data_IF_533947290670
#
_entry.id   IF_533947290670
#
_cell.length_a   1.000
_cell.length_b   1.000
_cell.length_c   1.000
_cell.angle_alpha   90.00
_cell.angle_beta   90.00
_cell.angle_gamma   90.00
#
_symmetry.space_group_name_H-M   'P 1'
#
loop_
_entity.id
_entity.type
_entity.pdbx_description
1 polymer ?
#
# COMPACT_ATOMS: atom_id res chain seq x y z
N UNK A 1 9.84 -2.45 62.96
CA UNK A 1 9.59 -1.42 62.15
C UNK A 1 10.32 -1.31 60.50
N UNK A 2 9.10 -2.09 59.72
CA UNK A 2 9.02 -2.51 58.57
C UNK A 2 9.58 -1.26 57.73
N UNK A 3 10.30 -0.76 56.93
CA UNK A 3 10.53 0.75 55.49
C UNK A 3 9.38 0.18 54.25
N UNK A 4 8.84 0.92 54.05
CA UNK A 4 8.09 0.57 52.45
C UNK A 4 8.97 0.97 51.71
N UNK A 5 9.75 0.27 50.55
CA UNK A 5 10.20 0.72 49.92
C UNK A 5 8.83 0.98 48.18
N UNK A 6 8.27 1.95 48.13
CA UNK A 6 7.63 2.27 47.30
C UNK A 6 8.31 2.73 46.03
N UNK A 7 9.04 1.75 45.09
CA UNK A 7 9.53 2.72 43.85
C UNK A 7 8.76 3.29 43.12
N UNK A 8 9.09 4.76 42.76
CA UNK A 8 8.69 5.57 41.68
C UNK A 8 9.31 4.95 40.42
N UNK A 9 7.72 4.57 39.79
CA UNK A 9 7.52 4.32 38.17
C UNK A 9 7.75 5.45 37.14
N UNK A 10 9.39 5.52 36.81
CA UNK A 10 9.06 6.76 35.80
C UNK A 10 8.41 6.35 34.34
N UNK A 11 7.35 7.41 34.56
CA UNK A 11 6.57 8.10 32.96
C UNK A 11 7.04 7.63 32.20
N UNK A 12 7.32 6.96 31.36
CA UNK A 12 7.70 7.25 29.98
C UNK A 12 6.89 8.52 29.13
N UNK A 13 7.49 9.11 28.44
CA UNK A 13 6.74 10.27 28.04
C UNK A 13 5.68 10.01 26.77
N UNK A 14 4.69 9.94 26.65
CA UNK A 14 2.90 9.46 26.65
C UNK A 14 3.22 10.39 25.19
N UNK A 15 3.86 8.97 23.94
CA UNK A 15 3.73 9.68 22.38
C UNK A 15 2.41 9.71 22.21
N UNK A 16 1.96 10.58 21.61
CA UNK A 16 0.62 11.01 21.01
C UNK A 16 0.52 9.57 20.01
N UNK A 17 -0.77 9.45 19.91
CA UNK A 17 -1.75 8.42 18.95
C UNK A 17 -1.21 8.80 17.70
N UNK A 18 -1.38 10.19 16.87
CA UNK A 18 -1.19 10.94 15.92
C UNK A 18 0.98 10.15 15.54
N UNK A 19 1.44 10.44 16.97
CA UNK A 19 2.37 10.47 16.21
C UNK A 19 3.19 9.03 16.24
N UNK A 20 2.39 8.03 17.04
CA UNK A 20 2.56 6.72 16.66
C UNK A 20 2.02 6.10 15.23
N UNK A 21 0.67 6.80 14.58
CA UNK A 21 0.25 6.65 13.07
C UNK A 21 1.08 6.86 12.15
N UNK A 22 1.61 8.17 12.35
CA UNK A 22 2.32 8.76 11.51
C UNK A 22 4.41 7.93 11.62
N UNK A 23 4.51 7.71 12.75
CA UNK A 23 5.57 6.50 12.30
C UNK A 23 5.57 5.25 11.70
N UNK A 24 4.42 4.32 11.85
CA UNK A 24 3.63 3.21 11.01
C UNK A 24 3.91 4.01 9.51
N UNK A 25 3.28 4.70 9.15
CA UNK A 25 2.75 5.34 7.53
C UNK A 25 4.73 5.32 6.73
N UNK A 26 5.04 6.55 7.76
CA UNK A 26 6.97 6.60 7.38
C UNK A 26 7.10 4.94 6.99
N UNK A 27 7.42 4.48 8.07
CA UNK A 27 7.78 3.06 8.05
C UNK A 27 7.19 2.54 6.62
N UNK A 28 6.37 2.31 5.99
CA UNK A 28 5.73 2.10 4.84
C UNK A 28 6.14 2.26 3.38
N UNK A 29 6.17 3.88 3.49
CA UNK A 29 6.73 4.55 2.49
C UNK A 29 8.26 3.94 2.33
N UNK A 30 9.01 4.23 3.56
CA UNK A 30 10.47 3.65 3.63
C UNK A 30 11.00 2.14 2.87
N UNK A 31 10.24 1.25 3.73
CA UNK A 31 9.78 -0.19 3.13
C UNK A 31 10.08 -0.49 1.45
N UNK A 32 9.31 0.17 1.06
CA UNK A 32 8.52 0.37 -0.31
C UNK A 32 9.89 0.41 -1.42
N UNK A 33 10.86 1.33 -0.93
CA UNK A 33 12.00 1.87 -1.63
C UNK A 33 13.28 0.85 -1.18
N UNK A 34 13.01 -0.44 -0.35
CA UNK A 34 14.40 -0.98 0.22
C UNK A 34 13.63 -2.16 -0.61
N UNK A 35 12.70 -2.67 -1.26
CA UNK A 35 12.43 -3.42 -1.94
C UNK A 35 12.28 -3.54 -3.32
N UNK A 36 12.71 -2.72 -4.22
CA UNK A 36 13.08 -2.50 -5.55
C UNK A 36 14.35 -3.64 -5.43
N UNK A 37 14.15 -4.39 -6.12
CA UNK A 37 15.52 -5.42 -6.41
C UNK A 37 16.51 -5.10 -6.70
N UNK A 38 17.49 -5.26 -6.28
CA UNK A 38 19.16 -4.35 -6.37
C UNK A 38 19.97 -4.70 -7.80
N UNK A 39 19.47 -5.39 -8.47
CA UNK A 39 19.39 -5.69 -10.04
C UNK A 39 18.64 -3.95 -10.77
N UNK A 40 17.37 -3.24 -10.26
CA UNK A 40 17.01 -2.34 -10.71
C UNK A 40 17.37 -0.85 -9.98
N UNK A 41 18.40 -0.82 -9.08
CA UNK A 41 18.88 0.14 -8.67
C UNK A 41 20.09 0.83 -8.76
N UNK A 42 20.86 -0.14 -9.96
CA UNK A 42 21.97 0.29 -10.21
C UNK A 42 21.90 -0.05 -11.80
N UNK A 43 22.35 1.63 -12.50
CA UNK A 43 21.83 1.76 -13.80
C UNK A 43 22.70 1.40 -14.70
N UNK A 44 23.88 0.50 -14.50
CA UNK A 44 24.74 0.22 -15.17
C UNK A 44 25.69 -1.46 -14.89
N UNK A 45 24.39 -2.04 -14.16
CA UNK A 45 24.46 -3.42 -13.56
C UNK A 45 24.13 -4.58 -15.21
N UNK A 46 24.68 -4.43 -16.52
CA UNK A 46 24.34 -5.70 -17.51
C UNK A 46 25.90 -5.79 -18.23
N UNK A 47 26.46 -7.36 -16.81
CA UNK A 47 27.61 -8.16 -17.98
C UNK A 47 26.80 -9.49 -16.71
N UNK A 48 25.86 -9.89 -17.42
CA UNK A 48 25.74 -11.46 -16.95
C UNK A 48 26.25 -12.42 -17.76
N UNK A 49 27.49 -12.21 -17.64
CA UNK A 49 28.56 -13.98 -18.50
C UNK A 49 29.11 -14.67 -17.43
N UNK A 50 29.02 -14.89 -16.44
CA UNK A 50 29.83 -16.07 -15.91
C UNK A 50 28.99 -16.29 -14.34
N UNK A 51 27.93 -16.95 -13.77
CA UNK A 51 27.47 -17.81 -13.01
C UNK A 51 27.16 -18.61 -12.95
N UNK A 52 27.71 -20.09 -13.24
CA UNK A 52 27.36 -21.54 -13.29
C UNK A 52 26.11 -21.68 -13.07
N UNK A 53 25.28 -21.73 -13.85
CA UNK A 53 24.18 -21.69 -14.06
C UNK A 53 22.95 -22.96 -13.60
N UNK A 54 22.69 -23.79 -12.57
CA UNK A 54 22.03 -24.93 -12.48
C UNK A 54 20.43 -24.57 -13.30
N UNK A 55 20.36 -24.65 -14.35
CA UNK A 55 19.52 -24.42 -15.62
C UNK A 55 18.53 -23.64 -14.99
N UNK A 56 18.48 -22.28 -14.83
CA UNK A 56 16.92 -22.04 -14.42
C UNK A 56 16.27 -22.11 -15.50
N UNK A 57 16.75 -22.33 -17.07
CA UNK A 57 15.98 -22.85 -17.81
C UNK A 57 15.08 -24.00 -17.68
N UNK A 58 15.71 -25.04 -16.73
CA UNK A 58 15.06 -26.53 -16.44
C UNK A 58 13.93 -26.22 -15.54
N UNK A 59 14.40 -25.17 -14.32
CA UNK A 59 12.92 -24.23 -13.73
C UNK A 59 11.93 -23.81 -13.96
N UNK A 60 12.35 -23.33 -15.64
CA UNK A 60 11.35 -22.28 -15.82
C UNK A 60 10.29 -23.33 -17.05
N UNK A 61 11.09 -24.39 -17.59
CA UNK A 61 10.88 -25.60 -17.88
C UNK A 61 9.50 -26.58 -17.42
N UNK A 62 9.72 -26.44 -15.53
CA UNK A 62 8.97 -27.17 -15.22
C UNK A 62 7.64 -26.57 -14.55
N UNK A 63 7.49 -24.87 -14.67
CA UNK A 63 7.16 -24.07 -14.66
C UNK A 63 6.19 -23.83 -16.12
N UNK A 64 6.29 -23.94 -16.98
CA UNK A 64 5.55 -24.42 -18.65
C UNK A 64 4.55 -25.15 -18.11
N UNK A 65 4.53 -26.32 -18.12
CA UNK A 65 3.42 -27.45 -18.16
C UNK A 65 2.31 -27.02 -17.08
N UNK A 66 2.39 -26.63 -16.16
CA UNK A 66 1.44 -26.12 -15.97
C UNK A 66 0.57 -24.93 -15.71
N UNK A 67 -0.10 -24.08 -17.03
CA UNK A 67 -1.00 -23.77 -17.59
C UNK A 67 -1.31 -22.22 -16.83
N UNK A 68 -0.34 -21.36 -15.62
CA UNK A 68 0.14 -20.11 -15.01
C UNK A 68 0.85 -19.50 -15.95
N UNK A 69 0.04 -18.10 -16.65
CA UNK A 69 0.67 -17.52 -17.53
C UNK A 69 1.75 -16.96 -16.02
N UNK A 70 3.25 -17.35 -16.20
CA UNK A 70 4.20 -16.68 -15.03
C UNK A 70 3.89 -15.18 -14.97
N UNK A 71 4.23 -14.94 -13.28
CA UNK A 71 4.36 -13.46 -13.10
C UNK A 71 4.95 -12.77 -14.61
N UNK A 72 4.14 -12.15 -15.24
CA UNK A 72 4.67 -11.40 -16.59
C UNK A 72 5.23 -10.14 -15.30
N UNK A 73 6.58 -10.18 -15.80
CA UNK A 73 7.36 -8.92 -14.82
C UNK A 73 6.84 -7.74 -15.91
N UNK A 74 5.97 -7.40 -15.98
CA UNK A 74 5.32 -5.96 -15.82
C UNK A 74 6.44 -4.73 -15.82
N UNK A 75 6.45 -4.37 -16.43
CA UNK A 75 7.31 -2.87 -16.21
C UNK A 75 6.50 -2.42 -15.57
N UNK A 76 6.85 -2.22 -14.11
CA UNK A 76 5.79 -1.55 -13.14
C UNK A 76 6.53 -0.22 -13.88
N UNK A 77 6.06 0.76 -13.91
CA UNK A 77 6.06 2.38 -14.41
C UNK A 77 6.79 3.09 -12.60
N UNK A 78 8.00 3.24 -12.64
CA UNK A 78 8.64 3.52 -11.30
C UNK A 78 8.13 4.65 -10.70
N UNK A 79 7.37 5.56 -11.54
CA UNK A 79 6.61 6.59 -11.09
C UNK A 79 5.87 6.43 -9.79
N UNK A 80 4.96 5.06 -10.19
CA UNK A 80 3.97 4.68 -9.07
C UNK A 80 4.08 4.08 -8.35
N UNK A 81 4.83 3.97 -7.50
CA UNK A 81 5.85 3.51 -6.07
C UNK A 81 5.50 2.95 -5.16
N UNK A 82 5.21 5.33 -4.77
CA UNK A 82 5.14 5.62 -3.81
C UNK A 82 3.52 6.25 -3.64
N UNK A 83 3.51 6.40 -2.52
CA UNK A 83 1.71 7.18 -1.83
C UNK A 83 1.60 8.48 -2.48
N UNK A 84 2.90 8.76 -2.57
CA UNK A 84 2.40 10.18 -2.77
C UNK A 84 2.79 10.58 -4.01
N UNK A 85 3.37 9.69 -4.99
CA UNK A 85 3.49 9.57 -6.92
C UNK A 85 2.08 9.59 -6.91
N UNK A 86 1.30 8.49 -6.67
CA UNK A 86 0.24 8.01 -6.85
C UNK A 86 -0.69 9.04 -6.48
N UNK A 87 -0.84 9.60 -5.46
CA UNK A 87 -1.79 10.69 -5.06
C UNK A 87 -1.87 11.88 -5.98
N UNK A 88 -0.25 11.86 -6.70
CA UNK A 88 0.08 13.54 -7.86
C UNK A 88 -0.91 13.15 -9.18
N UNK A 89 -0.96 11.74 -9.57
CA UNK A 89 -1.81 11.44 -10.18
C UNK A 89 -3.18 11.58 -10.79
N UNK A 90 -4.01 11.79 -9.43
CA UNK A 90 -5.09 11.74 -9.45
C UNK A 90 -5.25 14.27 -9.59
N UNK A 91 -3.93 14.38 -9.33
CA UNK A 91 -4.16 16.36 -9.37
C UNK A 91 -3.91 16.49 -10.78
N UNK A 92 -3.89 15.87 -11.61
CA UNK A 92 -4.33 15.91 -13.23
C UNK A 92 -5.49 16.83 -13.83
N UNK A 93 -6.51 16.71 -13.22
CA UNK A 93 -7.78 17.03 -13.75
C UNK A 93 -9.07 16.64 -12.69
N UNK A 94 -10.00 17.21 -13.17
CA UNK A 94 -11.40 16.46 -11.60
C UNK A 94 -11.33 14.90 -11.84
N UNK A 95 -11.80 15.10 -10.53
CA UNK A 95 -11.92 13.32 -9.99
C UNK A 95 -13.22 13.13 -9.29
N UNK A 96 -13.88 12.18 -9.33
CA UNK A 96 -15.13 11.86 -9.56
C UNK A 96 -15.77 10.93 -8.36
N UNK A 97 -14.42 9.84 -8.17
CA UNK A 97 -14.29 8.56 -7.22
C UNK A 97 -14.04 8.92 -6.04
N UNK A 98 -13.43 7.71 -5.01
CA UNK A 98 -13.38 8.06 -3.41
C UNK A 98 -12.50 8.98 -3.34
N UNK A 99 -12.17 9.21 -1.72
CA UNK A 99 -10.83 10.44 -1.50
C UNK A 99 -9.56 9.38 -1.93
N UNK A 100 -8.78 10.70 -2.76
CA UNK A 100 -7.56 10.53 -3.73
C UNK A 100 -6.35 9.59 -2.30
N UNK A 101 -7.22 10.18 -1.32
CA UNK A 101 -5.83 9.65 -0.11
C UNK A 101 -5.83 8.20 -0.21
N UNK A 102 -7.62 7.68 0.00
CA UNK A 102 -7.84 6.21 0.47
C UNK A 102 -7.26 5.40 -0.93
N UNK A 103 -7.20 6.27 -2.25
CA UNK A 103 -7.33 4.84 -3.67
C UNK A 103 -5.49 4.93 -3.76
N UNK A 104 -4.86 6.35 -2.69
CA UNK A 104 -3.37 5.76 -3.25
C UNK A 104 -2.47 4.85 -2.06
N UNK A 105 -3.30 4.91 -1.14
CA UNK A 105 -3.27 3.94 0.12
C UNK A 105 -4.00 2.13 -0.56
N UNK A 106 -4.64 2.62 -1.40
CA UNK A 106 -5.04 1.01 -1.78
C UNK A 106 -4.20 0.82 -2.98
N UNK A 107 -3.30 0.93 -3.18
CA UNK A 107 -2.40 0.98 -4.18
C UNK A 107 -2.76 1.59 -5.37
N UNK A 108 -3.65 2.42 -5.88
CA UNK A 108 -4.42 2.61 -6.98
C UNK A 108 -3.57 4.26 -7.51
N UNK A 109 -3.47 4.43 -8.83
CA UNK A 109 -2.82 5.07 -9.49
C UNK A 109 -4.16 5.52 -10.96
N UNK A 110 -4.55 6.91 -10.54
CA UNK A 110 -5.71 7.68 -11.95
C UNK A 110 -5.22 7.40 -13.20
N UNK A 111 -6.04 6.91 -13.82
CA UNK A 111 -6.23 6.96 -15.59
C UNK A 111 -6.93 7.18 -15.88
N UNK A 112 -8.28 7.66 -15.37
CA UNK A 112 -9.19 8.58 -15.85
C UNK A 112 -9.96 9.44 -15.13
N UNK A 113 -11.41 10.42 -14.98
CA UNK A 113 -11.72 10.79 -13.73
C UNK A 113 -12.38 10.05 -13.12
N UNK A 114 -12.96 8.65 -13.47
CA UNK A 114 -13.60 7.93 -12.49
C UNK A 114 -12.91 6.43 -12.72
N UNK A 115 -11.53 6.23 -13.43
CA UNK A 115 -11.08 5.11 -13.61
C UNK A 115 -9.78 5.20 -12.85
N UNK A 116 -9.42 4.07 -12.05
CA UNK A 116 -7.84 3.91 -11.57
C UNK A 116 -7.73 2.59 -11.85
N UNK A 117 -6.23 2.19 -11.46
CA UNK A 117 -5.38 1.18 -11.94
C UNK A 117 -4.70 0.84 -10.82
N UNK A 118 -4.78 -0.17 -10.18
CA UNK A 118 -3.27 -1.13 -9.20
C UNK A 118 -2.17 -0.86 -10.09
N UNK A 119 -0.92 -0.33 -9.02
CA UNK A 119 0.30 0.15 -9.89
C UNK A 119 1.05 -0.88 -9.23
N UNK A 120 0.10 -2.48 -8.54
CA UNK A 120 1.15 -3.65 -8.16
C UNK A 120 0.46 -4.81 -9.31
N UNK A 121 -0.63 -5.08 -9.23
CA UNK A 121 -1.48 -6.18 -9.92
C UNK A 121 -2.36 -5.75 -11.42
N UNK A 122 -1.94 -4.57 -11.98
CA UNK A 122 -2.19 -4.07 -12.76
C UNK A 122 -4.53 -4.07 -13.10
N UNK A 123 -4.95 -4.49 -11.99
CA UNK A 123 -6.40 -4.66 -12.01
C UNK A 123 -6.47 -2.55 -12.18
N UNK A 124 -8.05 -2.65 -13.43
CA UNK A 124 -8.41 -1.66 -13.08
C UNK A 124 -9.56 -1.38 -12.89
N UNK A 125 -10.23 -0.27 -11.82
CA UNK A 125 -11.24 0.04 -11.58
C UNK A 125 -12.34 1.01 -12.13
N UNK A 126 -13.28 0.24 -12.88
CA UNK A 126 -14.23 2.03 -13.90
C UNK A 126 -14.98 2.40 -13.27
N UNK A 127 -15.77 2.99 -13.37
CA UNK A 127 -17.39 3.64 -12.41
C UNK A 127 -17.09 3.57 -10.73
N UNK A 128 -16.08 4.37 -10.62
CA UNK A 128 -15.61 4.54 -8.83
C UNK A 128 -16.68 5.17 -8.54
N UNK A 129 -17.76 5.58 -8.83
CA UNK A 129 -18.94 6.25 -7.70
C UNK A 129 -19.50 5.58 -6.60
N UNK A 130 -20.44 6.18 -6.27
CA UNK A 130 -20.67 5.22 -4.91
C UNK A 130 -19.87 5.08 -3.60
N UNK A 131 -20.40 4.30 -2.66
CA UNK A 131 -20.09 4.28 -1.13
C UNK A 131 -19.06 3.26 -0.88
N UNK A 132 -19.00 2.60 -1.66
CA UNK A 132 -18.11 1.16 -1.69
C UNK A 132 -16.48 1.34 -1.41
N UNK A 133 -16.70 0.44 -0.48
CA UNK A 133 -15.40 0.53 0.24
C UNK A 133 -13.87 -0.16 -0.97
N UNK A 134 -12.81 0.80 -1.26
CA UNK A 134 -11.55 0.57 -2.43
C UNK A 134 -10.73 -0.66 -1.76
N UNK A 135 -10.96 -0.58 -0.68
CA UNK A 135 -10.02 -2.09 -0.09
C UNK A 135 -10.85 -3.13 -0.03
N UNK A 136 -12.07 -3.16 -0.10
CA UNK A 136 -12.85 -4.18 -0.04
C UNK A 136 -13.08 -4.74 -2.10
N UNK A 137 -13.36 -3.46 -2.60
CA UNK A 137 -13.51 -4.25 -3.90
C UNK A 137 -11.97 -4.26 -4.47
N UNK A 138 -10.99 -3.93 -4.26
CA UNK A 138 -9.64 -4.53 -4.45
C UNK A 138 -9.52 -5.74 -4.43
N UNK A 139 -9.51 -6.10 -2.99
CA UNK A 139 -9.61 -7.43 -2.43
C UNK A 139 -10.82 -8.43 -3.26
N UNK A 140 -11.89 -8.29 -3.54
CA UNK A 140 -13.05 -9.36 -4.27
C UNK A 140 -12.03 -9.53 -5.58
N UNK A 141 -11.89 -8.36 -6.33
CA UNK A 141 -11.01 -8.67 -7.83
C UNK A 141 -9.41 -8.95 -7.70
N UNK A 142 -9.00 -8.72 -7.29
CA UNK A 142 -7.23 -9.11 -7.03
C UNK A 142 -7.28 -9.41 -5.45
N UNK A 143 -8.12 -10.93 -5.18
CA UNK A 143 -7.27 -11.28 -3.87
C UNK A 143 -5.71 -12.07 -3.64
N UNK A 144 -5.38 -12.18 -4.48
CA UNK A 144 -3.73 -12.43 -4.64
C UNK A 144 -2.97 -10.71 -5.09
N UNK A 145 -3.29 -10.12 -4.85
CA UNK A 145 -2.43 -8.36 -5.17
C UNK A 145 -1.27 -8.44 -4.11
N UNK A 146 -0.32 -8.39 -4.53
CA UNK A 146 0.91 -7.80 -3.70
C UNK A 146 1.11 -6.44 -2.81
N UNK A 147 0.28 -5.65 -2.94
CA UNK A 147 0.44 -4.85 -2.39
C UNK A 147 -1.06 -4.69 -1.07
N UNK A 148 -2.16 -5.35 -1.43
CA UNK A 148 -2.83 -6.13 -0.77
C UNK A 148 -2.33 -6.98 0.46
N UNK A 149 -1.53 -7.89 0.24
CA UNK A 149 -0.64 -8.98 0.96
C UNK A 149 0.05 -8.48 1.92
N UNK A 150 0.72 -7.21 1.76
CA UNK A 150 1.29 -6.38 2.38
C UNK A 150 0.78 -5.67 3.71
N UNK A 151 -0.41 -5.09 2.72
CA UNK A 151 -1.25 -4.32 3.49
C UNK A 151 -1.73 -4.75 4.96
N UNK A 152 -1.87 -6.04 4.37
CA UNK A 152 -2.78 -6.58 5.73
C UNK A 152 -1.51 -7.42 6.56
N UNK A 153 -0.91 -7.70 6.33
CA UNK A 153 0.51 -8.16 7.11
C UNK A 153 0.90 -6.54 8.28
N UNK A 154 0.38 -5.72 7.91
CA UNK A 154 0.90 -4.64 8.57
C UNK A 154 -0.73 -3.94 9.25
N UNK A 155 -1.27 -5.01 9.13
CA UNK A 155 -2.80 -4.74 10.16
C UNK A 155 -3.42 -3.56 9.38
N UNK A 156 -3.20 -3.53 8.29
CA UNK A 156 -4.54 -2.32 7.34
C UNK A 156 -4.94 -3.71 6.69
N UNK A 157 -6.48 -3.32 7.11
CA UNK A 157 -7.93 -4.38 6.62
C UNK A 157 -8.94 -3.45 6.45
N UNK A 158 -9.74 -3.89 5.28
CA UNK A 158 -11.14 -2.97 5.23
C UNK A 158 -11.89 -2.92 6.42
N UNK A 159 -11.98 -3.77 7.22
CA UNK A 159 -12.82 -3.35 8.63
C UNK A 159 -11.92 -2.47 9.53
N UNK A 160 -10.60 -2.11 9.61
CA UNK A 160 -10.50 -0.84 10.45
C UNK A 160 -10.28 0.31 9.28
N UNK A 161 -9.97 0.68 8.10
CA UNK A 161 -10.26 1.14 7.23
C UNK A 161 -11.53 2.35 7.82
N UNK A 162 -12.73 1.10 7.55
CA UNK A 162 -14.43 1.84 7.68
C UNK A 162 -14.66 2.15 9.11
N UNK A 163 -13.90 1.52 9.75
CA UNK A 163 -14.22 2.45 11.44
C UNK A 163 -13.28 3.74 11.17
N UNK A 164 -12.38 3.43 10.78
CA UNK A 164 -11.87 5.31 10.71
C UNK A 164 -12.45 6.26 9.85
N UNK A 165 -13.17 5.89 8.83
CA UNK A 165 -13.77 6.85 7.67
C UNK A 165 -15.14 7.43 8.73
N UNK A 166 -15.86 6.58 9.17
CA UNK A 166 -16.86 7.02 10.19
C UNK A 166 -17.03 7.69 11.41
N UNK A 167 -15.46 7.40 11.99
CA UNK A 167 -14.85 8.41 13.11
C UNK A 167 -14.95 10.01 12.39
N UNK A 168 -14.09 9.99 11.24
CA UNK A 168 -13.61 11.14 10.42
C UNK A 168 -14.93 12.41 10.44
N UNK A 169 -16.00 11.52 10.10
CA UNK A 169 -17.52 12.16 9.24
C UNK A 169 -18.26 12.33 10.92
N UNK A 170 -17.63 11.26 12.17
CA UNK A 170 -18.62 12.09 13.07
C UNK A 170 -18.31 12.91 14.18
N UNK A 171 -16.98 13.69 13.72
CA UNK A 171 -16.59 14.54 14.62
C UNK A 171 -16.78 16.04 14.27
N UNK A 172 -17.37 16.25 12.99
CA UNK A 172 -17.68 17.13 12.32
C UNK A 172 -19.33 18.42 12.83
N UNK A 173 -20.13 17.70 13.63
CA UNK A 173 -21.87 18.03 14.03
C UNK A 173 -21.92 18.35 15.33
N UNK A 174 -20.94 18.91 15.73
CA UNK A 174 -21.32 20.19 17.50
C UNK A 174 -20.22 21.57 17.08
N UNK A 175 -20.87 22.30 16.64
CA UNK A 175 -20.91 23.54 16.86
C UNK A 175 -21.89 24.18 16.84
N UNK A 176 -22.13 24.62 18.36
CA UNK A 176 -23.16 25.36 18.63
C UNK A 176 -23.96 26.28 18.31
N UNK A 177 -24.95 26.08 17.72
CA UNK A 177 -25.79 27.41 17.24
C UNK A 177 -25.74 28.40 18.97
N UNK A 178 -25.28 29.48 18.69
CA UNK A 178 -25.36 30.79 20.14
C UNK A 178 -25.43 32.05 19.22
#
# INVERSE_FOLDING_TARGET
MAVNMRGKRSSWPEVSRTDRMLRTLRSFEAEDAQWIPHVFREPNAMDLRNTDFVSLHEILKSSREYGRAGPRCVKLDQQDFTIANRRATFSAGPWNGPPVQVMAECGLSRMSNDCAKCYCCDVTFKGLGGNVCMWTRHRHFAPFCPHLKRAHAHGITSRNVEKNVRRQFSTGDSMSLH
#
